data_IF_697445380415
#
_entry.id   IF_697445380415
#
_cell.length_a   1.000
_cell.length_b   1.000
_cell.length_c   1.000
_cell.angle_alpha   90.00
_cell.angle_beta   90.00
_cell.angle_gamma   90.00
#
_symmetry.space_group_name_H-M   'P 1'
#
loop_
_entity.id
_entity.type
_entity.pdbx_description
1 polymer ?
#
# COMPACT_ATOMS: atom_id res chain seq x y z
N UNK A 1 -47.71 -0.07 41.23
CA UNK A 1 -46.28 1.50 40.66
C UNK A 1 -45.16 0.46 40.09
N UNK A 2 -45.11 0.69 38.97
CA UNK A 2 -43.91 0.14 37.81
C UNK A 2 -42.96 1.40 38.01
N UNK A 3 -42.15 0.60 38.21
CA UNK A 3 -40.22 1.12 38.30
C UNK A 3 -39.98 0.51 37.14
N UNK A 4 -39.27 1.31 35.96
CA UNK A 4 -39.00 0.46 34.88
C UNK A 4 -37.53 0.33 34.76
N UNK A 5 -37.24 -0.96 34.43
CA UNK A 5 -35.65 -1.53 34.23
C UNK A 5 -35.06 -0.30 33.34
N UNK A 6 -33.89 -0.16 33.85
CA UNK A 6 -33.21 1.28 32.60
C UNK A 6 -32.38 -0.29 31.96
N UNK A 7 -31.99 -0.26 30.42
CA UNK A 7 -31.98 -1.00 29.73
C UNK A 7 -30.37 -0.77 29.61
N UNK A 8 -29.78 -1.94 30.00
CA UNK A 8 -28.32 -2.09 29.96
C UNK A 8 -27.71 -1.77 28.43
N UNK A 9 -26.90 -0.55 28.08
CA UNK A 9 -26.36 -0.28 26.88
C UNK A 9 -25.17 -1.23 27.10
N UNK A 10 -25.59 -1.85 25.77
CA UNK A 10 -25.18 -2.65 24.74
C UNK A 10 -23.58 -1.88 24.46
N UNK A 11 -22.25 -2.31 24.65
CA UNK A 11 -21.00 -2.00 24.15
C UNK A 11 -21.09 -2.26 22.43
N UNK A 12 -20.86 -1.74 21.14
CA UNK A 12 -21.27 -2.78 19.96
C UNK A 12 -19.71 -2.20 19.75
N UNK A 13 -18.75 -3.10 20.29
CA UNK A 13 -17.64 -3.55 19.64
C UNK A 13 -17.01 -5.10 19.87
N UNK A 14 -17.28 -6.20 19.86
CA UNK A 14 -16.83 -7.43 20.35
C UNK A 14 -16.93 -8.25 18.91
N UNK A 15 -15.71 -8.64 18.20
CA UNK A 15 -15.36 -8.76 16.71
C UNK A 15 -16.23 -9.97 16.32
N UNK A 16 -16.63 -10.41 17.47
CA UNK A 16 -17.72 -12.29 17.33
C UNK A 16 -19.26 -12.31 16.78
N UNK A 17 -19.12 -11.23 16.83
CA UNK A 17 -20.58 -11.06 16.48
C UNK A 17 -21.08 -9.80 15.38
N UNK A 18 -20.33 -9.53 14.68
CA UNK A 18 -20.62 -8.73 13.18
C UNK A 18 -21.43 -9.75 12.51
N UNK A 19 -22.98 -9.53 11.96
CA UNK A 19 -23.70 -9.87 10.84
C UNK A 19 -23.49 -9.34 9.65
N UNK A 20 -23.75 -9.48 8.64
CA UNK A 20 -23.83 -8.65 7.40
C UNK A 20 -25.30 -7.69 7.33
N UNK A 21 -25.70 -7.07 6.66
CA UNK A 21 -26.96 -6.59 6.31
C UNK A 21 -28.22 -7.53 6.32
N UNK A 22 -27.76 -8.69 6.08
CA UNK A 22 -28.60 -9.86 5.36
C UNK A 22 -28.69 -11.03 6.46
N UNK A 23 -28.12 -10.66 7.59
CA UNK A 23 -28.01 -11.40 9.13
C UNK A 23 -27.50 -12.30 9.06
N UNK A 24 -26.52 -12.50 8.17
CA UNK A 24 -25.55 -13.80 8.48
C UNK A 24 -24.64 -13.23 9.10
N UNK A 25 -23.91 -14.45 9.92
CA UNK A 25 -22.03 -14.10 10.88
C UNK A 25 -21.65 -13.50 9.54
N UNK A 26 -20.53 -12.80 9.76
CA UNK A 26 -18.98 -12.42 8.75
C UNK A 26 -18.01 -13.81 8.75
N UNK A 27 -18.48 -14.66 9.30
CA UNK A 27 -17.50 -16.17 9.23
C UNK A 27 -18.29 -17.16 8.73
N UNK A 28 -19.77 -17.00 8.16
CA UNK A 28 -20.41 -17.93 7.31
C UNK A 28 -20.42 -16.20 5.78
N UNK A 29 -19.76 -17.26 4.99
CA UNK A 29 -19.43 -16.23 3.80
C UNK A 29 -21.00 -16.06 3.40
N UNK A 30 -21.66 -15.20 2.85
CA UNK A 30 -22.83 -15.21 2.23
C UNK A 30 -22.79 -14.47 0.70
N UNK A 31 -23.42 -15.63 0.20
CA UNK A 31 -23.45 -15.41 -1.08
C UNK A 31 -23.85 -13.77 -1.63
N UNK A 32 -24.92 -13.08 -1.42
CA UNK A 32 -25.24 -11.98 -1.67
C UNK A 32 -23.84 -11.34 -1.46
N UNK A 33 -23.28 -10.71 -0.35
CA UNK A 33 -22.23 -9.67 0.13
C UNK A 33 -20.77 -10.80 -1.15
N UNK A 34 -20.84 -12.05 -1.50
CA UNK A 34 -19.97 -11.77 -2.33
C UNK A 34 -20.20 -11.62 -4.08
N UNK A 35 -22.12 -11.71 -3.96
CA UNK A 35 -22.31 -10.55 -5.30
C UNK A 35 -22.01 -9.10 -5.44
N UNK A 36 -21.89 -8.40 -3.90
CA UNK A 36 -21.03 -7.33 -4.14
C UNK A 36 -19.59 -7.25 -3.91
N UNK A 37 -19.04 -8.09 -4.02
CA UNK A 37 -17.69 -8.34 -4.00
C UNK A 37 -17.59 -8.21 -5.41
N UNK A 38 -18.00 -8.24 -6.48
CA UNK A 38 -18.04 -8.01 -7.91
C UNK A 38 -17.94 -6.35 -8.43
N UNK A 39 -18.27 -5.82 -8.10
CA UNK A 39 -18.65 -4.73 -7.96
C UNK A 39 -17.25 -3.55 -7.77
N UNK A 40 -16.47 -4.21 -7.27
CA UNK A 40 -15.12 -3.39 -6.69
C UNK A 40 -14.30 -3.33 -8.44
N UNK A 41 -13.65 -1.84 -8.54
CA UNK A 41 -13.00 -1.53 -9.84
C UNK A 41 -11.55 -2.44 -9.80
N UNK A 42 -11.54 -2.65 -8.82
CA UNK A 42 -10.13 -3.99 -8.16
C UNK A 42 -9.89 -5.31 -8.97
N UNK A 43 -11.51 -6.07 -9.26
CA UNK A 43 -11.77 -7.11 -9.68
C UNK A 43 -11.36 -6.94 -11.40
N UNK A 44 -11.68 -5.69 -12.09
CA UNK A 44 -11.09 -5.77 -13.19
C UNK A 44 -9.91 -6.07 -13.58
N UNK A 45 -8.89 -5.42 -12.55
CA UNK A 45 -7.29 -5.29 -12.39
C UNK A 45 -6.60 -6.64 -12.16
N UNK A 46 -7.65 -7.35 -10.94
CA UNK A 46 -6.71 -9.15 -10.93
C UNK A 46 -7.22 -9.65 -12.36
N UNK A 47 -8.40 -9.27 -13.48
CA UNK A 47 -9.00 -10.59 -14.06
C UNK A 47 -7.63 -9.78 -15.24
N UNK A 48 -7.50 -8.41 -15.53
CA UNK A 48 -6.31 -8.37 -16.16
C UNK A 48 -4.81 -8.59 -16.21
N UNK A 49 -4.59 -8.84 -14.55
CA UNK A 49 -3.65 -9.21 -14.28
C UNK A 49 -3.26 -10.57 -14.67
N UNK A 50 -4.09 -11.40 -14.47
CA UNK A 50 -4.54 -13.09 -14.57
C UNK A 50 -4.46 -13.82 -15.84
N UNK A 51 -5.05 -13.05 -16.79
CA UNK A 51 -4.79 -13.10 -18.74
C UNK A 51 -3.49 -12.65 -18.60
N UNK A 52 -2.69 -11.67 -18.11
CA UNK A 52 -1.25 -11.36 -18.60
C UNK A 52 -0.15 -12.65 -17.57
N UNK A 53 -0.83 -13.71 -16.89
CA UNK A 53 0.20 -14.33 -16.21
C UNK A 53 0.71 -14.92 -16.99
N UNK A 54 1.73 -15.78 -16.46
CA UNK A 54 2.50 -17.06 -16.89
C UNK A 54 2.47 -17.62 -16.39
N UNK A 55 1.54 -18.33 -15.21
CA UNK A 55 1.73 -19.33 -14.31
C UNK A 55 -0.39 -19.20 -14.06
N UNK A 56 -0.70 -20.84 -13.86
CA UNK A 56 -1.80 -21.11 -13.79
C UNK A 56 -2.26 -21.08 -12.16
N UNK A 57 -3.28 -19.99 -11.47
CA UNK A 57 -4.01 -20.14 -9.94
C UNK A 57 -4.75 -21.52 -10.12
N UNK A 58 -4.74 -22.22 -9.33
CA UNK A 58 -5.85 -23.55 -9.04
C UNK A 58 -7.07 -22.72 -8.90
N UNK A 59 -6.91 -21.05 -8.11
CA UNK A 59 -8.15 -21.11 -6.78
C UNK A 59 -7.85 -19.42 -7.34
N UNK A 60 -9.25 -18.77 -6.91
CA UNK A 60 -9.11 -16.93 -7.00
C UNK A 60 -9.65 -16.53 -5.57
N UNK A 61 -8.45 -17.46 -4.73
CA UNK A 61 -8.53 -16.82 -3.39
C UNK A 61 -6.92 -16.14 -2.71
N UNK A 62 -7.02 -15.79 -1.69
CA UNK A 62 -6.11 -15.21 -0.96
C UNK A 62 -4.77 -16.13 -0.96
N UNK A 63 -4.93 -17.10 -0.41
CA UNK A 63 -3.77 -18.81 -0.28
C UNK A 63 -4.55 -19.57 -1.14
N UNK A 64 -3.15 -19.79 -2.58
CA UNK A 64 -3.57 -20.40 -3.88
C UNK A 64 -2.47 -21.22 -4.03
N UNK A 65 -2.47 -22.92 -4.85
CA UNK A 65 -1.41 -22.93 -5.80
C UNK A 65 -1.46 -22.48 -6.70
N UNK A 66 -0.25 -22.55 -7.61
CA UNK A 66 0.07 -21.72 -8.75
C UNK A 66 1.08 -23.16 -9.40
N UNK A 67 0.68 -23.10 -10.82
CA UNK A 67 1.24 -24.03 -11.42
C UNK A 67 2.35 -23.32 -12.96
N UNK A 68 3.38 -23.06 -12.64
CA UNK A 68 4.44 -22.75 -13.80
C UNK A 68 4.19 -23.72 -15.16
N UNK A 69 4.98 -23.15 -16.09
CA UNK A 69 4.05 -23.60 -17.94
C UNK A 69 5.45 -24.50 -17.60
N UNK A 70 5.73 -24.99 -17.07
CA UNK A 70 7.14 -26.32 -16.68
C UNK A 70 6.89 -27.04 -15.94
N UNK A 71 5.60 -26.62 -14.86
CA UNK A 71 4.77 -27.86 -14.49
C UNK A 71 5.43 -27.52 -12.87
N UNK A 72 6.05 -26.44 -12.23
CA UNK A 72 6.60 -26.28 -10.81
C UNK A 72 5.21 -25.38 -10.35
N UNK A 73 4.96 -26.94 -8.81
CA UNK A 73 4.20 -25.92 -7.94
C UNK A 73 4.73 -25.38 -7.19
N UNK A 74 3.56 -23.92 -7.14
CA UNK A 74 4.19 -23.23 -5.81
C UNK A 74 3.26 -22.54 -5.16
N UNK A 75 3.32 -22.55 -3.46
CA UNK A 75 2.22 -22.42 -2.89
C UNK A 75 1.77 -20.63 -2.49
N UNK A 76 1.03 -20.07 -2.33
CA UNK A 76 1.02 -18.61 -1.80
C UNK A 76 0.06 -18.42 -0.63
N UNK A 77 0.71 -17.61 0.27
CA UNK A 77 0.11 -17.63 1.56
C UNK A 77 -0.03 -16.11 2.53
N UNK A 78 -1.03 -16.03 2.85
CA UNK A 78 -0.74 -14.68 3.78
C UNK A 78 -0.60 -15.21 5.47
N UNK A 79 0.40 -14.11 5.71
CA UNK A 79 1.02 -14.73 7.57
C UNK A 79 -0.24 -13.22 8.57
N UNK A 80 -1.33 -14.02 9.07
CA UNK A 80 -2.13 -13.13 9.74
C UNK A 80 -1.76 -12.89 10.72
N UNK A 81 -1.02 -13.28 11.40
CA UNK A 81 -0.46 -13.27 12.86
C UNK A 81 0.74 -13.16 13.31
N UNK A 82 1.03 -12.88 14.72
CA UNK A 82 2.61 -12.96 15.06
C UNK A 82 2.83 -13.89 15.66
N UNK A 83 2.13 -15.62 15.90
CA UNK A 83 2.11 -16.18 16.05
C UNK A 83 2.39 -17.53 14.48
N UNK A 84 2.24 -16.83 13.71
CA UNK A 84 2.68 -17.89 12.41
C UNK A 84 3.93 -18.24 12.14
N UNK A 85 3.95 -19.45 12.32
CA UNK A 85 5.11 -20.40 12.62
C UNK A 85 6.37 -19.50 11.11
N UNK A 86 5.58 -19.12 10.21
CA UNK A 86 6.30 -18.64 9.00
C UNK A 86 7.03 -17.12 8.72
N UNK A 87 6.23 -16.72 10.42
CA UNK A 87 7.12 -15.33 10.05
C UNK A 87 8.34 -14.70 10.62
N UNK A 88 9.11 -15.79 11.30
CA UNK A 88 10.31 -15.69 11.42
C UNK A 88 11.12 -15.73 9.91
N UNK A 89 10.80 -16.98 9.54
CA UNK A 89 11.24 -17.01 7.94
C UNK A 89 11.09 -15.87 7.03
N UNK A 90 9.82 -15.74 6.79
CA UNK A 90 9.23 -13.90 6.12
C UNK A 90 9.96 -12.93 6.65
N UNK A 91 10.57 -12.73 7.45
CA UNK A 91 11.55 -11.33 8.00
C UNK A 91 12.98 -11.53 7.74
N UNK A 92 13.69 -12.76 8.18
CA UNK A 92 14.63 -13.70 7.44
C UNK A 92 15.19 -13.43 5.76
N UNK A 93 13.97 -13.18 4.81
CA UNK A 93 13.96 -13.18 3.90
C UNK A 93 13.56 -12.02 3.44
N UNK A 94 13.25 -10.61 4.42
CA UNK A 94 13.28 -9.45 4.31
C UNK A 94 14.77 -8.67 4.72
N UNK A 95 15.18 -9.28 5.67
CA UNK A 95 16.74 -8.70 5.85
C UNK A 95 17.76 -9.38 5.18
N UNK A 96 17.23 -10.28 3.87
CA UNK A 96 18.05 -10.84 3.02
C UNK A 96 18.11 -9.77 1.67
N UNK A 97 17.02 -9.37 1.24
CA UNK A 97 16.68 -8.63 0.29
C UNK A 97 16.53 -6.89 0.58
N UNK A 98 16.40 -6.71 1.38
CA UNK A 98 16.50 -4.90 1.91
C UNK A 98 17.86 -4.95 2.62
N UNK A 99 17.82 -3.48 2.31
CA UNK A 99 19.49 -2.79 3.10
C UNK A 99 18.41 -2.30 4.48
N UNK A 100 19.04 -2.61 5.70
CA UNK A 100 18.72 -2.18 7.05
C UNK A 100 17.60 -0.93 7.32
N UNK A 101 18.54 -0.28 6.52
CA UNK A 101 17.91 1.24 6.89
C UNK A 101 16.80 1.62 6.16
N UNK A 102 16.24 0.34 5.25
CA UNK A 102 14.82 0.55 4.79
C UNK A 102 13.73 -0.28 5.69
N UNK A 103 13.91 -0.90 6.40
CA UNK A 103 13.29 -2.40 7.01
C UNK A 103 13.06 -1.57 8.74
N UNK A 104 12.09 -1.86 9.47
CA UNK A 104 11.39 -1.97 10.27
C UNK A 104 11.95 -2.73 11.45
N UNK A 105 12.30 -2.03 12.57
CA UNK A 105 12.58 -3.67 13.75
C UNK A 105 12.17 -4.14 13.55
N UNK A 106 12.20 -5.77 13.90
CA UNK A 106 11.24 -6.74 14.26
C UNK A 106 10.04 -6.80 15.11
N UNK A 107 10.05 -5.82 15.92
CA UNK A 107 9.26 -5.47 16.94
C UNK A 107 8.48 -4.39 16.26
N UNK A 108 8.89 -3.10 15.55
CA UNK A 108 7.68 -2.46 15.18
C UNK A 108 7.23 -3.14 13.86
N UNK A 109 7.67 -4.07 12.70
CA UNK A 109 7.04 -4.55 11.84
C UNK A 109 5.52 -5.77 12.47
N UNK A 110 5.90 -6.16 13.62
CA UNK A 110 5.04 -7.02 13.93
C UNK A 110 4.03 -5.91 14.68
N UNK A 111 3.86 -5.27 15.21
CA UNK A 111 3.03 -3.91 15.79
C UNK A 111 2.38 -3.90 14.27
N UNK A 112 2.83 -3.10 13.19
CA UNK A 112 2.29 -2.91 12.56
C UNK A 112 1.37 -3.70 11.69
N UNK A 113 1.82 -5.31 11.61
CA UNK A 113 0.55 -6.51 11.30
C UNK A 113 -0.71 -6.26 12.42
N UNK A 114 -0.04 -6.22 13.71
CA UNK A 114 -1.30 -6.28 14.50
C UNK A 114 -2.19 -4.98 14.58
N UNK A 115 -1.98 -3.96 13.68
CA UNK A 115 -2.03 -2.77 13.32
C UNK A 115 -1.62 -1.60 14.37
N UNK A 116 -0.95 -1.85 15.11
CA UNK A 116 -0.90 -0.58 15.82
C UNK A 116 0.26 0.21 15.73
N UNK A 117 0.66 1.28 15.93
CA UNK A 117 1.94 2.13 16.31
C UNK A 117 2.92 1.57 16.95
N UNK A 118 3.63 2.00 17.46
CA UNK A 118 4.92 2.03 18.65
C UNK A 118 4.00 2.82 19.94
N UNK A 119 3.61 3.47 19.87
CA UNK A 119 2.64 3.86 20.65
C UNK A 119 1.15 3.50 21.33
N UNK A 120 0.69 2.20 20.81
CA UNK A 120 -0.13 1.19 20.99
C UNK A 120 -1.82 2.25 20.27
N UNK A 121 -1.05 2.94 19.33
CA UNK A 121 -2.68 3.29 18.40
C UNK A 121 -2.91 2.23 17.49
N UNK A 122 -4.18 2.61 17.31
CA UNK A 122 -4.45 1.19 15.42
C UNK A 122 -3.89 2.35 14.50
N UNK A 123 -3.78 1.56 13.99
CA UNK A 123 -3.61 1.92 12.23
C UNK A 123 -3.88 0.73 11.13
N UNK A 124 -3.63 1.03 9.96
CA UNK A 124 -3.78 0.30 8.78
C UNK A 124 -2.44 -1.08 9.12
N UNK A 125 -2.97 -2.21 8.84
CA UNK A 125 -2.09 -3.20 9.21
C UNK A 125 -1.49 -3.38 7.82
N UNK A 126 -0.08 -4.45 8.34
CA UNK A 126 0.88 -5.25 7.30
C UNK A 126 -0.12 -6.30 7.22
N UNK A 127 -0.16 -6.11 5.72
CA UNK A 127 -0.54 -7.57 5.14
C UNK A 127 0.86 -8.00 4.34
N UNK A 128 1.45 -9.79 4.91
CA UNK A 128 2.22 -9.94 4.38
C UNK A 128 1.79 -11.43 4.04
N UNK A 129 1.95 -11.61 3.02
CA UNK A 129 2.13 -12.74 1.86
C UNK A 129 3.78 -13.64 1.22
N UNK A 130 3.64 -14.81 1.22
CA UNK A 130 4.77 -15.60 1.06
C UNK A 130 4.55 -16.22 0.27
N UNK A 131 5.81 -16.81 -1.09
CA UNK A 131 5.84 -17.74 -1.95
C UNK A 131 6.45 -19.26 -1.20
N UNK A 132 6.25 -19.97 -1.24
CA UNK A 132 7.17 -21.37 -1.30
C UNK A 132 7.27 -22.31 -2.41
N UNK A 133 8.22 -23.03 -2.44
CA UNK A 133 8.33 -23.88 -4.10
C UNK A 133 7.86 -24.95 -3.71
N UNK A 134 8.16 -25.97 -4.34
CA UNK A 134 7.56 -27.65 -3.95
C UNK A 134 8.49 -28.30 -2.88
N UNK A 135 9.84 -27.84 -2.90
CA UNK A 135 10.14 -28.10 -1.93
C UNK A 135 9.80 -27.65 0.09
N UNK A 136 8.78 -26.95 0.01
CA UNK A 136 8.42 -25.97 0.59
C UNK A 136 9.36 -24.83 1.87
N UNK A 137 10.31 -24.44 0.65
CA UNK A 137 11.29 -23.43 1.11
C UNK A 137 10.29 -22.16 0.51
N UNK A 138 10.28 -21.11 1.25
CA UNK A 138 10.20 -19.97 1.15
C UNK A 138 11.49 -19.15 -0.18
N UNK A 139 10.37 -18.91 -0.76
CA UNK A 139 11.49 -18.09 -1.72
C UNK A 139 11.28 -16.62 -2.46
N UNK A 140 9.95 -16.04 -1.80
CA UNK A 140 9.46 -14.70 -2.22
C UNK A 140 8.60 -14.44 -1.08
N UNK A 141 8.78 -13.02 -0.68
CA UNK A 141 7.39 -12.69 0.31
C UNK A 141 7.14 -11.23 -0.67
N UNK A 142 5.63 -10.29 -0.35
CA UNK A 142 4.70 -9.40 -0.26
C UNK A 142 4.41 -9.19 0.62
N UNK A 143 4.66 -7.82 1.16
CA UNK A 143 4.08 -7.03 2.10
C UNK A 143 3.25 -5.46 1.48
N UNK A 144 1.92 -5.36 1.98
CA UNK A 144 1.67 -4.59 1.56
C UNK A 144 0.51 -3.68 2.87
N UNK A 145 -0.15 -2.42 2.43
CA UNK A 145 -1.07 -1.65 3.69
C UNK A 145 -2.37 -1.40 2.87
N UNK A 146 -3.18 -1.35 3.70
CA UNK A 146 -4.54 -0.56 2.80
C UNK A 146 -5.02 0.76 3.83
N UNK A 147 -5.51 1.43 3.26
CA UNK A 147 -5.67 2.66 4.24
C UNK A 147 -6.84 3.59 3.58
N UNK A 148 -7.38 4.51 4.40
CA UNK A 148 -8.66 5.07 3.93
C UNK A 148 -8.16 6.43 2.66
N UNK A 149 -8.42 6.71 1.70
CA UNK A 149 -8.49 8.37 1.17
C UNK A 149 -9.23 9.06 2.30
N UNK A 150 -8.22 10.32 2.21
CA UNK A 150 -8.32 11.49 3.20
C UNK A 150 -8.99 12.82 2.12
N UNK A 151 -9.87 13.41 2.42
CA UNK A 151 -10.84 14.56 1.55
C UNK A 151 -9.58 15.69 2.37
N UNK A 152 -9.84 16.89 1.92
CA UNK A 152 -8.94 18.37 2.06
C UNK A 152 -8.84 18.57 3.57
N UNK A 153 -9.82 18.11 4.17
CA UNK A 153 -9.75 18.45 5.59
C UNK A 153 -9.36 17.51 6.52
N UNK A 154 -9.46 16.29 5.92
CA UNK A 154 -8.52 15.20 6.84
C UNK A 154 -9.87 14.38 7.08
N UNK A 155 -10.77 14.59 6.24
CA UNK A 155 -12.06 13.05 7.29
C UNK A 155 -11.87 12.14 5.93
N UNK A 156 -12.14 10.99 6.53
CA UNK A 156 -12.24 9.57 5.98
C UNK A 156 -13.03 9.25 4.75
N UNK A 157 -12.82 9.18 3.56
CA UNK A 157 -13.54 8.97 2.07
C UNK A 157 -14.79 7.69 2.51
N UNK A 158 -14.99 7.87 1.66
CA UNK A 158 -15.25 5.85 1.17
C UNK A 158 -14.48 5.25 0.40
N UNK A 159 -13.67 5.92 -0.17
CA UNK A 159 -12.87 5.38 -1.04
C UNK A 159 -11.27 4.97 0.07
N UNK A 160 -10.74 3.56 -0.93
CA UNK A 160 -9.56 3.32 0.07
C UNK A 160 -8.14 3.57 -0.80
N UNK A 161 -6.96 3.40 -0.09
CA UNK A 161 -5.51 3.16 -1.35
C UNK A 161 -5.23 2.12 -0.84
N UNK A 162 -4.89 0.91 -2.02
CA UNK A 162 -3.89 -0.52 -1.35
C UNK A 162 -2.29 0.37 -1.49
N UNK A 163 -1.63 0.54 -0.72
CA UNK A 163 0.00 0.67 -0.73
C UNK A 163 1.03 -0.60 -1.41
N UNK A 164 1.07 -0.80 -1.91
CA UNK A 164 2.51 -1.71 -2.33
C UNK A 164 3.20 -1.34 -2.41
N UNK A 165 3.95 -2.08 -1.27
CA UNK A 165 5.69 -1.98 -0.12
C UNK A 165 6.29 -3.03 -0.92
N UNK A 166 7.13 -3.87 0.19
CA UNK A 166 8.29 -4.90 -0.02
C UNK A 166 7.41 -5.94 -0.96
N UNK A 167 8.60 -6.15 -2.16
CA UNK A 167 7.92 -7.57 -3.27
C UNK A 167 10.03 -7.76 -3.25
N UNK A 168 9.93 -9.30 -2.64
CA UNK A 168 11.39 -9.64 -2.97
C UNK A 168 11.20 -11.34 -3.70
N UNK A 169 11.66 -11.58 -4.53
CA UNK A 169 11.54 -13.25 -4.78
C UNK A 169 13.22 -13.71 -5.24
N UNK A 170 13.57 -14.71 -4.62
CA UNK A 170 14.64 -15.08 -5.07
C UNK A 170 15.37 -15.46 -6.84
N UNK A 171 16.71 -15.13 -6.48
CA UNK A 171 16.66 -14.45 -8.06
C UNK A 171 16.32 -15.93 -8.97
N UNK A 172 16.94 -16.86 -9.02
CA UNK A 172 16.45 -18.02 -9.47
C UNK A 172 14.80 -18.34 -9.96
N UNK A 173 14.14 -17.51 -9.28
CA UNK A 173 12.44 -17.88 -9.46
C UNK A 173 11.86 -16.20 -10.27
N UNK A 174 12.74 -15.46 -10.30
CA UNK A 174 12.27 -14.27 -10.52
C UNK A 174 11.69 -13.75 -12.17
N UNK A 175 11.58 -14.73 -12.95
CA UNK A 175 11.13 -14.99 -14.33
C UNK A 175 10.15 -15.86 -14.29
N UNK A 176 9.76 -16.57 -13.55
CA UNK A 176 8.41 -17.26 -13.56
C UNK A 176 7.16 -16.43 -13.44
N UNK A 177 6.91 -15.38 -12.78
CA UNK A 177 5.81 -14.18 -12.64
C UNK A 177 5.06 -14.23 -11.24
N UNK A 178 5.73 -15.02 -10.00
CA UNK A 178 5.39 -15.15 -8.77
C UNK A 178 5.03 -14.04 -8.70
N UNK A 179 5.71 -12.69 -9.15
CA UNK A 179 5.55 -11.38 -7.82
C UNK A 179 4.12 -10.94 -8.51
N UNK A 180 3.69 -10.98 -9.86
CA UNK A 180 2.62 -10.88 -10.05
C UNK A 180 1.37 -11.59 -9.20
N UNK A 181 1.26 -12.56 -9.03
CA UNK A 181 0.16 -13.71 -8.21
C UNK A 181 0.47 -13.95 -6.77
N UNK A 182 1.37 -13.28 -6.09
CA UNK A 182 1.70 -12.64 -4.76
C UNK A 182 0.94 -11.26 -4.88
N UNK A 183 1.03 -10.40 -5.60
CA UNK A 183 0.20 -8.96 -6.03
C UNK A 183 -1.56 -9.05 -6.52
N UNK A 184 -2.01 -10.34 -7.19
CA UNK A 184 -2.67 -10.83 -7.26
C UNK A 184 -3.63 -10.88 -5.82
N UNK A 185 -3.09 -11.76 -4.96
CA UNK A 185 -3.86 -12.37 -3.65
C UNK A 185 -3.53 -11.53 -2.72
N UNK A 186 -2.62 -10.01 -2.56
CA UNK A 186 -3.18 -9.01 -1.73
C UNK A 186 -3.89 -8.37 -2.34
N UNK A 187 -4.09 -8.42 -3.40
CA UNK A 187 -5.50 -7.28 -3.52
C UNK A 187 -6.79 -8.34 -3.25
N UNK A 188 -6.74 -9.24 -3.49
CA UNK A 188 -7.88 -10.28 -3.05
C UNK A 188 -7.97 -9.99 -1.69
N UNK A 189 -7.21 -9.79 -0.87
CA UNK A 189 -7.54 -9.48 0.69
C UNK A 189 -8.07 -8.30 0.80
N UNK A 190 -6.98 -7.17 0.14
CA UNK A 190 -7.19 -5.67 0.06
C UNK A 190 -9.06 -5.40 0.35
N UNK A 191 -9.61 -6.00 -1.41
CA UNK A 191 -11.29 -5.99 -1.77
C UNK A 191 -11.59 -6.95 -0.55
N UNK A 192 -11.23 -7.52 0.20
CA UNK A 192 -12.42 -8.35 0.80
C UNK A 192 -12.13 -7.70 2.33
N UNK A 193 -10.99 -6.80 2.81
CA UNK A 193 -11.13 -5.47 3.53
C UNK A 193 -11.98 -4.18 3.71
N UNK A 194 -11.50 -4.22 2.13
CA UNK A 194 -12.58 -2.86 1.79
C UNK A 194 -14.04 -3.00 1.83
N UNK A 195 -14.30 -4.19 1.99
CA UNK A 195 -15.86 -4.35 1.71
C UNK A 195 -16.34 -4.69 3.10
N UNK A 196 -15.54 -5.08 3.60
CA UNK A 196 -16.06 -5.44 5.79
C UNK A 196 -15.94 -3.79 6.38
N UNK A 197 -15.40 -2.99 5.72
CA UNK A 197 -15.64 -1.50 6.25
C UNK A 197 -16.25 -0.78 5.08
N UNK A 198 -17.38 -1.13 4.00
CA UNK A 198 -18.23 -0.81 2.91
C UNK A 198 -16.95 0.50 2.30
N UNK A 199 -16.09 0.11 1.93
CA UNK A 199 -15.57 1.17 1.15
C UNK A 199 -15.10 0.55 0.03
N UNK A 200 -15.22 1.49 -1.04
CA UNK A 200 -14.28 1.37 -2.58
C UNK A 200 -12.80 1.34 -2.54
N UNK A 201 -12.20 0.02 -3.06
CA UNK A 201 -11.18 0.11 -3.32
C UNK A 201 -10.59 1.13 -4.58
N UNK A 202 -10.29 1.84 -4.72
CA UNK A 202 -9.89 2.28 -5.89
C UNK A 202 -8.46 3.42 -6.70
N UNK A 203 -8.02 2.96 -5.08
CA UNK A 203 -6.31 3.49 -5.91
C UNK A 203 -5.27 2.52 -5.17
N UNK A 204 -4.45 2.30 -5.98
CA UNK A 204 -3.25 1.94 -5.71
C UNK A 204 -1.88 3.06 -5.70
N UNK A 205 -1.03 2.68 -4.93
CA UNK A 205 0.31 3.63 -4.48
C UNK A 205 1.24 2.85 -4.26
N UNK A 206 2.20 3.35 -4.37
CA UNK A 206 3.66 2.04 -4.30
C UNK A 206 5.28 3.35 -4.92
N UNK A 207 5.51 2.61 -4.31
CA UNK A 207 7.33 3.76 -4.46
C UNK A 207 8.01 2.07 -5.11
N UNK A 208 9.09 3.08 -6.15
CA UNK A 208 9.94 2.64 -6.78
C UNK A 208 11.55 2.64 -7.07
N UNK A 209 12.27 1.87 -7.35
CA UNK A 209 13.40 1.95 -7.46
C UNK A 209 13.84 1.50 -8.74
N UNK A 210 14.85 2.12 -9.74
CA UNK A 210 15.13 1.59 -10.85
C UNK A 210 15.17 0.52 -11.08
N UNK A 211 15.16 -1.05 -10.07
CA UNK A 211 15.39 -1.72 -10.08
C UNK A 211 13.71 -2.48 -9.75
N UNK A 212 12.79 -1.91 -9.59
CA UNK A 212 11.53 -2.35 -9.00
C UNK A 212 10.67 -1.77 -9.92
N UNK A 213 11.06 -1.15 -10.67
CA UNK A 213 9.80 0.00 -11.83
C UNK A 213 9.70 -0.73 -12.69
N UNK A 214 9.91 -1.73 -13.68
CA UNK A 214 9.52 -2.46 -14.48
C UNK A 214 8.43 -3.52 -13.92
N UNK A 215 8.61 -4.31 -12.83
CA UNK A 215 7.45 -5.04 -11.82
C UNK A 215 6.64 -4.13 -11.52
N UNK A 216 6.58 -2.50 -11.08
CA UNK A 216 5.43 -2.00 -10.55
C UNK A 216 4.75 -1.81 -11.83
N UNK A 217 5.07 -1.39 -12.88
CA UNK A 217 4.89 -1.02 -14.15
C UNK A 217 3.96 -2.41 -14.81
N UNK A 218 4.48 -3.89 -14.32
CA UNK A 218 3.77 -4.87 -14.93
C UNK A 218 2.22 -5.21 -14.10
N UNK A 219 2.23 -4.38 -12.93
CA UNK A 219 1.00 -4.66 -12.30
C UNK A 219 0.21 -3.19 -12.10
N UNK A 220 0.44 -2.50 -13.73
CA UNK A 220 -0.70 -1.22 -13.57
C UNK A 220 0.28 0.28 -12.92
N UNK A 221 0.88 -0.19 -11.78
CA UNK A 221 1.37 1.08 -11.46
C UNK A 221 2.52 2.04 -12.79
N UNK A 222 2.42 3.31 -12.64
CA UNK A 222 3.00 4.12 -13.74
C UNK A 222 3.44 5.91 -12.34
N UNK A 223 4.73 6.45 -12.47
CA UNK A 223 5.11 7.40 -12.40
C UNK A 223 4.49 8.49 -12.85
N UNK A 224 4.83 9.54 -12.13
CA UNK A 224 3.52 10.65 -11.99
C UNK A 224 4.19 11.64 -12.87
N UNK A 225 4.12 12.46 -14.27
CA UNK A 225 4.63 13.62 -14.75
C UNK A 225 3.78 15.10 -15.05
N UNK A 226 4.30 15.84 -14.91
CA UNK A 226 3.59 17.18 -14.56
C UNK A 226 4.04 17.97 -16.23
N UNK A 227 3.46 17.89 -17.05
CA UNK A 227 3.87 19.04 -18.23
C UNK A 227 3.84 20.51 -17.96
N UNK A 228 4.41 21.32 -18.08
CA UNK A 228 4.69 22.44 -18.17
C UNK A 228 5.73 22.87 -19.79
N UNK A 229 5.33 24.40 -20.37
CA UNK A 229 6.20 24.75 -21.38
C UNK A 229 6.44 23.75 -22.51
N UNK A 230 5.96 22.31 -22.92
CA UNK A 230 5.92 21.19 -23.16
C UNK A 230 7.10 20.66 -22.98
N UNK A 231 7.57 20.40 -22.00
CA UNK A 231 8.65 19.50 -21.11
C UNK A 231 7.42 18.61 -20.44
N UNK A 232 7.94 17.34 -19.64
CA UNK A 232 7.21 16.50 -19.23
C UNK A 232 8.14 16.57 -18.20
N UNK A 233 7.97 17.05 -16.33
CA UNK A 233 8.71 16.81 -15.52
C UNK A 233 8.39 15.37 -14.43
N UNK A 234 8.96 14.46 -14.18
CA UNK A 234 8.20 14.04 -13.07
C UNK A 234 8.47 14.73 -11.80
N UNK A 235 6.85 14.31 -10.94
CA UNK A 235 6.68 14.44 -9.75
C UNK A 235 7.44 15.09 -8.65
N UNK A 236 8.32 15.30 -8.05
CA UNK A 236 9.47 15.06 -7.05
C UNK A 236 8.38 14.74 -5.62
N UNK A 237 8.71 13.42 -5.48
CA UNK A 237 8.54 12.49 -3.88
C UNK A 237 9.30 12.69 -2.96
N UNK A 238 8.91 13.12 -1.94
CA UNK A 238 10.17 13.03 -0.57
C UNK A 238 9.46 12.28 0.32
N UNK A 239 9.71 11.05 0.35
CA UNK A 239 9.23 10.44 2.07
C UNK A 239 9.42 11.24 3.24
N UNK A 240 8.44 11.69 4.15
CA UNK A 240 8.80 12.06 4.91
C UNK A 240 10.01 10.98 6.37
N UNK A 241 10.76 11.92 7.07
CA UNK A 241 11.33 11.20 8.08
C UNK A 241 10.87 10.41 8.87
N UNK A 242 11.07 9.14 9.09
CA UNK A 242 10.09 7.85 9.87
C UNK A 242 10.44 8.12 11.56
N UNK A 243 10.98 9.21 11.77
CA UNK A 243 11.77 9.11 13.04
C UNK A 243 11.37 10.70 13.65
N UNK A 244 10.86 11.07 14.79
CA UNK A 244 10.97 12.37 15.22
C UNK A 244 11.36 12.55 16.43
N UNK A 245 11.91 13.08 16.94
CA UNK A 245 12.59 13.78 18.65
C UNK A 245 11.54 14.09 19.46
N UNK A 246 11.18 13.64 20.30
CA UNK A 246 10.19 13.75 21.01
C UNK A 246 10.67 14.70 22.43
N UNK A 247 11.88 15.05 21.94
CA UNK A 247 12.19 16.50 22.75
C UNK A 247 12.21 17.57 21.97
N UNK A 248 12.16 17.90 20.67
CA UNK A 248 12.02 18.75 20.00
C UNK A 248 10.98 18.78 19.07
N UNK A 249 10.35 18.13 18.78
CA UNK A 249 9.23 17.77 17.14
C UNK A 249 10.39 17.53 15.82
N UNK A 250 11.64 17.42 15.92
CA UNK A 250 12.36 17.79 14.82
C UNK A 250 12.33 16.62 14.19
N UNK A 251 12.88 16.55 12.96
CA UNK A 251 13.15 14.94 12.28
C UNK A 251 14.96 14.44 12.64
N UNK A 252 14.42 13.64 12.99
CA UNK A 252 15.97 12.94 13.45
C UNK A 252 17.01 12.12 11.99
N UNK A 253 16.14 11.86 11.21
CA UNK A 253 16.69 11.40 9.71
C UNK A 253 16.39 12.91 8.63
N UNK A 254 16.74 12.84 7.39
CA UNK A 254 16.10 13.27 6.07
C UNK A 254 15.44 12.78 5.81
N UNK A 255 14.52 13.50 4.67
CA UNK A 255 13.75 13.11 4.02
C UNK A 255 14.54 12.44 2.49
N UNK A 256 13.91 11.22 2.55
CA UNK A 256 14.29 10.13 1.42
C UNK A 256 13.73 10.55 -0.17
N UNK A 257 13.99 10.99 -0.68
CA UNK A 257 14.01 10.67 -2.64
C UNK A 257 13.26 9.59 -2.72
N UNK A 258 12.00 9.23 -3.10
CA UNK A 258 11.46 7.77 -3.70
C UNK A 258 11.21 8.38 -5.04
N UNK A 259 10.43 7.71 -6.00
CA UNK A 259 9.87 7.60 -7.40
C UNK A 259 8.23 7.11 -6.64
N UNK A 260 7.21 8.44 -6.19
CA UNK A 260 5.86 7.74 -6.24
C UNK A 260 5.00 7.06 -7.90
N UNK A 261 4.20 5.85 -7.59
CA UNK A 261 3.96 5.43 -8.54
C UNK A 261 2.20 5.12 -8.00
N UNK A 262 1.70 5.57 -8.85
CA UNK A 262 0.20 5.48 -8.98
C UNK A 262 -0.52 4.53 -10.29
N UNK A 263 -1.85 4.26 -9.16
CA UNK A 263 -2.70 3.33 -10.69
C UNK A 263 -4.08 3.89 -9.85
N UNK A 264 -5.00 4.56 -10.64
CA UNK A 264 -6.14 4.51 -10.79
C UNK A 264 -7.19 3.15 -11.40
N UNK A 265 -7.87 2.37 -10.28
CA UNK A 265 -8.45 1.41 -11.01
C UNK A 265 -9.94 1.91 -11.85
N UNK A 266 -10.36 3.03 -11.89
CA UNK A 266 -11.58 3.67 -12.41
C UNK A 266 -11.49 4.69 -13.09
N UNK A 267 -11.28 4.63 -14.09
CA UNK A 267 -11.38 5.98 -14.76
C UNK A 267 -9.62 6.72 -14.80
N UNK A 268 -9.96 7.75 -15.30
CA UNK A 268 -8.50 8.88 -15.04
C UNK A 268 -7.91 9.59 -13.64
N UNK A 269 -6.91 9.31 -13.06
CA UNK A 269 -6.56 10.15 -12.28
C UNK A 269 -6.42 11.32 -12.74
N UNK A 270 -6.60 12.58 -11.35
CA UNK A 270 -7.23 13.99 -11.68
C UNK A 270 -5.77 14.22 -10.60
N UNK A 271 -5.68 15.63 -10.80
CA UNK A 271 -4.35 16.24 -10.10
C UNK A 271 -5.23 15.98 -8.28
N UNK A 272 -6.60 16.45 -8.40
CA UNK A 272 -7.28 16.80 -7.05
C UNK A 272 -7.04 15.63 -6.42
N UNK A 273 -7.33 14.05 -7.06
CA UNK A 273 -7.31 12.80 -6.74
C UNK A 273 -5.87 12.01 -6.27
N UNK A 274 -4.71 12.97 -6.98
CA UNK A 274 -3.04 12.36 -6.92
C UNK A 274 -2.78 13.19 -5.85
N UNK A 275 -3.23 14.49 -5.10
CA UNK A 275 -2.91 15.15 -4.62
C UNK A 275 -4.01 14.69 -3.01
N UNK A 276 -5.21 14.30 -2.85
CA UNK A 276 -5.43 13.15 -1.63
C UNK A 276 -5.32 12.14 -1.85
N UNK A 277 -4.37 11.26 -2.48
CA UNK A 277 -4.03 10.27 -2.30
C UNK A 277 -2.85 9.80 -1.63
N UNK A 278 -1.44 11.51 -2.06
CA UNK A 278 -0.18 11.17 -1.72
C UNK A 278 -0.95 12.10 -0.09
N UNK A 279 -1.58 12.97 0.02
CA UNK A 279 -1.61 13.21 1.48
C UNK A 279 -2.42 12.30 2.40
N UNK A 280 -3.18 11.25 1.95
CA UNK A 280 -3.68 10.31 2.40
C UNK A 280 -2.35 9.54 3.11
N UNK A 281 -1.60 9.17 2.25
CA UNK A 281 -0.27 8.57 2.90
C UNK A 281 0.54 9.45 3.33
N UNK A 282 1.01 10.40 3.69
CA UNK A 282 1.48 11.19 4.68
C UNK A 282 0.59 11.35 5.63
N UNK A 283 -0.52 11.54 5.96
CA UNK A 283 -1.25 11.45 6.98
C UNK A 283 -1.07 10.59 7.59
N UNK A 284 -1.54 9.58 7.44
CA UNK A 284 -0.68 8.31 7.57
C UNK A 284 0.26 8.01 8.61
N UNK A 285 1.66 8.71 7.82
CA UNK A 285 2.69 8.58 8.26
C UNK A 285 2.55 9.47 9.68
N UNK A 286 2.08 10.62 9.87
CA UNK A 286 1.70 11.89 10.90
C UNK A 286 0.94 11.64 11.74
N UNK A 287 -0.44 10.64 11.83
CA UNK A 287 -0.95 10.34 12.50
C UNK A 287 -0.19 9.14 13.61
N UNK A 288 1.09 8.57 13.34
CA UNK A 288 1.67 7.72 13.81
C UNK A 288 1.84 8.49 15.11
N UNK A 289 2.43 9.41 15.18
CA UNK A 289 2.72 10.18 16.41
C UNK A 289 2.13 10.99 17.41
N UNK A 290 1.20 10.79 18.01
CA UNK A 290 0.68 11.19 19.50
C UNK A 290 0.86 12.27 19.55
N UNK A 291 0.56 13.45 19.88
CA UNK A 291 0.65 14.51 21.26
C UNK A 291 1.97 13.84 22.36
N UNK A 292 0.72 12.80 22.38
CA UNK A 292 1.92 12.16 23.86
C UNK A 292 3.01 11.46 23.59
N UNK A 293 3.66 11.41 22.40
CA UNK A 293 4.58 10.92 22.13
C UNK A 293 5.79 12.42 22.06
N UNK A 294 5.20 13.37 22.44
CA UNK A 294 6.35 14.78 22.13
C UNK A 294 6.11 15.33 23.95
N UNK A 295 7.39 16.00 24.33
CA UNK A 295 7.54 16.57 25.46
C UNK A 295 6.69 17.74 25.97
N UNK A 296 6.28 18.46 24.87
CA UNK A 296 5.97 19.56 24.93
C UNK A 296 4.75 19.93 23.49
N UNK A 297 3.99 20.85 24.30
CA UNK A 297 2.69 21.27 22.92
C UNK A 297 3.86 22.00 21.44
N UNK A 298 4.83 22.39 21.86
CA UNK A 298 5.60 23.65 21.04
C UNK A 298 6.63 22.20 20.31
N UNK A 299 7.24 21.51 20.46
CA UNK A 299 7.37 19.86 20.04
C UNK A 299 6.62 19.49 18.95
N UNK A 300 5.46 18.79 19.49
CA UNK A 300 4.03 18.76 18.83
C UNK A 300 3.85 19.60 17.49
N UNK A 301 3.44 20.64 18.24
CA UNK A 301 3.43 21.69 16.82
C UNK A 301 4.43 21.70 15.92
N UNK A 302 5.85 22.06 15.97
CA UNK A 302 6.98 21.33 15.23
C UNK A 302 6.62 20.44 14.20
N UNK A 303 6.53 19.62 14.99
CA UNK A 303 5.91 18.25 14.04
C UNK A 303 5.06 18.72 13.11
N UNK A 304 4.16 19.06 13.32
CA UNK A 304 2.68 19.38 12.86
C UNK A 304 3.26 20.24 11.55
N UNK A 305 3.91 21.59 12.31
CA UNK A 305 4.22 22.31 10.68
C UNK A 305 5.03 21.86 9.66
N UNK A 306 6.04 21.09 10.33
CA UNK A 306 7.24 19.68 9.28
C UNK A 306 6.00 19.66 8.46
N UNK A 307 5.10 18.79 8.34
CA UNK A 307 4.02 18.21 7.56
C UNK A 307 3.31 18.97 6.84
N UNK A 308 2.77 19.97 7.58
CA UNK A 308 1.88 21.35 6.76
C UNK A 308 2.63 21.82 5.79
N UNK A 309 4.07 22.01 5.90
CA UNK A 309 5.20 22.42 5.18
C UNK A 309 5.55 21.66 3.86
N UNK A 310 5.66 20.35 3.94
CA UNK A 310 6.02 19.17 2.84
C UNK A 310 4.55 19.28 2.11
N UNK A 311 3.40 19.50 2.99
CA UNK A 311 1.80 19.05 1.95
C UNK A 311 1.89 20.26 1.28
N UNK A 312 2.00 21.57 1.80
CA UNK A 312 1.47 22.70 0.92
C UNK A 312 2.92 22.65 -0.65
N UNK A 313 4.20 22.28 -0.21
CA UNK A 313 5.23 22.27 -1.29
C UNK A 313 4.86 21.50 -2.37
N UNK A 314 4.10 20.12 -2.28
CA UNK A 314 3.68 19.45 -2.83
C UNK A 314 2.53 19.69 -3.55
N UNK A 315 1.33 20.17 -2.83
CA UNK A 315 0.55 21.03 -3.62
C UNK A 315 0.84 21.69 -4.29
N UNK A 316 1.98 22.50 -4.40
CA UNK A 316 2.23 24.23 -5.25
C UNK A 316 2.65 22.98 -6.54
N UNK A 317 3.44 21.67 -6.65
CA UNK A 317 4.17 21.25 -7.58
C UNK A 317 2.87 20.78 -8.43
N UNK A 318 1.98 19.99 -7.58
CA UNK A 318 1.00 19.33 -8.58
C UNK A 318 0.16 20.47 -9.00
N UNK A 319 -0.36 21.83 -8.74
CA UNK A 319 -0.32 22.59 -9.09
C UNK A 319 -0.31 23.45 -10.23
N UNK A 320 1.12 23.64 -10.25
CA UNK A 320 2.33 24.35 -11.42
C UNK A 320 2.12 23.87 -12.31
N UNK A 321 1.73 22.44 -12.62
CA UNK A 321 1.60 21.30 -14.00
C UNK A 321 0.53 22.13 -14.43
N UNK A 322 0.97 22.22 -16.08
CA UNK A 322 -0.70 22.29 -17.24
C UNK A 322 -1.16 21.36 -17.09
N UNK A 323 -0.63 20.12 -17.04
CA UNK A 323 -1.06 18.40 -17.62
C UNK A 323 -0.21 17.73 -16.84
N UNK A 324 -1.29 16.48 -16.26
CA UNK A 324 -0.44 15.80 -15.66
C UNK A 324 -0.79 14.25 -16.54
N UNK A 325 0.02 13.31 -16.56
CA UNK A 325 0.05 12.20 -17.03
C UNK A 325 1.17 11.60 -16.27
N UNK A 326 0.23 9.63 -16.87
CA UNK A 326 1.26 8.40 -16.05
C UNK A 326 2.16 8.13 -16.89
N UNK A 327 3.03 7.62 -16.68
CA UNK A 327 3.91 7.18 -17.46
C UNK A 327 5.07 5.89 -16.82
N UNK A 328 4.67 4.68 -17.65
CA UNK A 328 5.52 3.65 -17.49
C UNK A 328 6.89 3.96 -18.24
N UNK A 329 7.67 3.38 -17.56
CA UNK A 329 9.18 3.36 -18.36
C UNK A 329 9.43 3.58 -19.71
N UNK A 330 8.43 2.56 -20.53
CA UNK A 330 8.15 1.91 -21.63
C UNK A 330 7.90 3.19 -22.55
N UNK A 331 6.87 3.70 -22.03
CA UNK A 331 6.01 4.69 -22.65
C UNK A 331 7.23 6.00 -22.44
N UNK A 332 7.63 6.31 -21.65
CA UNK A 332 9.09 7.52 -21.41
C UNK A 332 10.16 7.24 -22.66
N UNK A 333 10.29 6.44 -22.59
CA UNK A 333 11.42 5.97 -23.67
C UNK A 333 10.72 6.06 -24.93
N UNK A 334 9.75 5.86 -25.02
CA UNK A 334 9.33 5.77 -26.47
C UNK A 334 8.91 7.79 -26.93
N UNK A 335 8.84 8.43 -26.01
CA UNK A 335 8.12 9.82 -25.81
C UNK A 335 9.66 10.73 -26.49
N UNK A 336 10.67 10.40 -25.11
CA UNK A 336 12.07 10.44 -25.43
C UNK A 336 12.35 10.63 -27.13
N UNK A 337 12.37 9.14 -27.40
CA UNK A 337 12.19 8.79 -29.11
C UNK A 337 11.13 9.26 -30.03
N UNK A 338 10.33 10.11 -29.88
CA UNK A 338 9.67 11.04 -30.64
C UNK A 338 10.25 12.36 -30.59
N UNK A 339 10.64 12.40 -29.29
CA UNK A 339 11.29 13.63 -29.65
C UNK A 339 11.04 14.96 -28.13
N UNK A 340 9.98 14.44 -27.77
CA UNK A 340 9.33 14.91 -26.33
C UNK A 340 10.82 14.93 -25.45
N UNK A 341 10.79 16.50 -24.63
CA UNK A 341 11.21 16.28 -23.66
C UNK A 341 10.82 15.72 -22.02
N UNK A 342 11.50 15.10 -21.93
CA UNK A 342 11.45 14.07 -20.46
C UNK A 342 12.45 14.50 -19.23
N UNK A 343 12.08 14.71 -18.23
CA UNK A 343 12.87 15.05 -16.83
C UNK A 343 12.43 14.07 -16.06
N UNK A 344 13.42 13.28 -15.37
CA UNK A 344 12.90 12.36 -14.28
C UNK A 344 13.87 12.83 -13.15
N UNK A 345 13.11 12.44 -11.57
CA UNK A 345 13.26 13.02 -10.61
C UNK A 345 14.65 12.05 -10.45
N UNK A 346 15.93 12.37 -10.55
CA UNK A 346 16.86 11.72 -10.67
C UNK A 346 17.59 11.24 -9.15
N UNK A 347 17.21 12.30 -8.06
CA UNK A 347 17.30 12.22 -6.29
C UNK A 347 17.39 11.21 -5.61
N UNK A 348 16.21 10.65 -6.38
CA UNK A 348 15.10 9.12 -6.17
C UNK A 348 16.19 7.86 -7.05
N UNK A 349 17.02 8.18 -7.89
CA UNK A 349 17.94 6.75 -8.44
C UNK A 349 19.48 6.58 -7.46
N UNK A 350 19.39 8.21 -7.07
CA UNK A 350 21.11 7.94 -6.23
C UNK A 350 20.82 7.25 -4.55
N UNK A 351 19.77 7.35 -4.49
CA UNK A 351 19.47 6.66 -2.79
C UNK A 351 19.39 5.14 -2.84
N UNK A 352 19.71 4.32 -3.69
CA UNK A 352 19.51 3.54 -3.91
C UNK A 352 20.64 2.20 -4.56
N UNK A 353 21.81 3.00 -4.78
CA UNK A 353 22.88 1.79 -5.69
C UNK A 353 23.63 1.38 -3.84
#
# INVERSE_FOLDING_TARGET
>A
MLEEGIPRKIHPNTPEQQVCAHGKPFVEHCDSCLVQSKDQPAWATINQLRENSRVQRDNMTIDCQITSREGDIFSIKAIRSRDDSELGTLLALMDKHFKEDTLNSKEAFIQKMEGKTQFGKERPQYRCFHVKNNEGKMIGLRVSEQFPLFDAKGTETNENIFYAMYIAIDEEYRSVGLAREMYISSLIDAIEQSEKRRQKLNYIVGECSPRTEELQNAVGLKRVYLKSEGVLKELPYYQPPMKFDGQTGAPLSQEAAEHIMLFKMDGKLTKEELFLAIKSLYIQYQNNYPREAFASDEAFEKHQEYFEKVYRELSDEIQNGEEMILLSKQEREDLIKKGSTVLNFEAADQNRT
#
